data_IF_073397507223
#
_entry.id   IF_073397507223
#
_cell.length_a   1.000
_cell.length_b   1.000
_cell.length_c   1.000
_cell.angle_alpha   90.00
_cell.angle_beta   90.00
_cell.angle_gamma   90.00
#
_symmetry.space_group_name_H-M   'P 1'
#
loop_
_entity.id
_entity.type
_entity.pdbx_description
1 polymer ?
#
# COMPACT_ATOMS: atom_id res chain seq x y z
N UNK A 1 -10.48 -5.21 52.00
CA UNK A 1 -9.61 -5.54 52.76
C UNK A 1 -8.13 -5.34 51.89
N UNK A 2 -7.15 -4.59 51.91
CA UNK A 2 -5.89 -4.32 51.93
C UNK A 2 -5.30 -5.39 52.45
N UNK A 3 -3.88 -5.85 51.53
CA UNK A 3 -2.79 -5.34 51.78
C UNK A 3 -1.64 -5.23 50.74
N UNK A 4 -1.05 -3.52 50.80
CA UNK A 4 0.34 -3.50 49.34
C UNK A 4 1.01 -4.49 50.18
N UNK A 5 1.89 -4.54 49.14
CA UNK A 5 3.32 -5.00 49.22
C UNK A 5 4.45 -4.05 48.59
N UNK A 6 5.00 -3.07 49.13
CA UNK A 6 6.22 -2.68 48.61
C UNK A 6 7.82 -3.45 49.17
N UNK A 7 8.26 -3.33 47.90
CA UNK A 7 9.61 -3.44 47.77
C UNK A 7 10.47 -2.61 46.79
N UNK A 8 10.97 -2.15 47.39
CA UNK A 8 12.69 -1.44 47.12
C UNK A 8 13.23 -2.32 46.51
N UNK A 9 14.05 -1.27 45.36
CA UNK A 9 15.36 -1.28 45.14
C UNK A 9 16.48 -1.86 45.34
N UNK A 10 17.83 -2.43 44.59
CA UNK A 10 18.60 -0.88 44.45
C UNK A 10 19.53 -0.73 43.23
N UNK A 11 19.73 0.21 42.65
CA UNK A 11 21.01 1.06 42.17
C UNK A 11 22.39 -0.04 42.55
N UNK A 12 22.82 -0.11 41.00
CA UNK A 12 23.98 -0.46 41.20
C UNK A 12 24.58 -0.01 39.59
N UNK A 13 25.34 0.96 39.99
CA UNK A 13 26.50 1.22 38.75
C UNK A 13 27.75 0.75 38.71
N UNK A 14 28.34 0.48 37.79
CA UNK A 14 29.86 0.51 38.12
C UNK A 14 30.15 1.86 36.86
N UNK A 15 31.09 2.91 37.38
CA UNK A 15 31.85 3.51 37.11
C UNK A 15 33.21 3.00 36.80
N UNK A 16 33.70 2.86 35.29
CA UNK A 16 35.40 2.51 35.24
C UNK A 16 36.10 3.09 33.74
N UNK A 17 37.30 3.44 33.63
CA UNK A 17 37.55 4.70 33.54
C UNK A 17 38.87 4.95 32.19
N UNK A 18 38.55 6.30 31.88
CA UNK A 18 39.28 6.53 31.01
C UNK A 18 40.62 6.06 30.39
N UNK A 19 40.98 5.32 28.95
CA UNK A 19 42.67 5.39 28.96
C UNK A 19 42.75 6.35 27.65
N UNK A 20 43.44 7.22 28.09
CA UNK A 20 44.32 8.23 26.57
C UNK A 20 45.00 6.88 25.76
N UNK A 21 45.10 7.19 24.80
CA UNK A 21 45.98 6.83 23.84
C UNK A 21 46.58 7.24 22.53
N UNK A 22 47.64 8.44 22.43
CA UNK A 22 47.93 9.08 21.33
C UNK A 22 48.25 8.31 19.97
N UNK A 23 48.82 9.12 19.00
CA UNK A 23 49.30 9.01 17.90
C UNK A 23 49.63 7.81 17.25
N UNK A 24 48.94 7.95 15.88
CA UNK A 24 49.92 7.96 14.44
C UNK A 24 49.38 8.31 13.18
N UNK A 25 50.12 8.99 12.54
CA UNK A 25 50.22 9.13 11.33
C UNK A 25 48.82 8.78 10.52
N UNK A 26 48.65 10.32 10.03
CA UNK A 26 47.82 10.45 8.61
C UNK A 26 48.69 9.54 7.92
N UNK A 27 47.67 8.37 7.18
CA UNK A 27 47.87 8.12 5.72
C UNK A 27 46.79 8.46 5.35
N UNK A 28 46.88 9.43 4.19
CA UNK A 28 45.80 10.31 3.32
C UNK A 28 46.02 9.31 1.60
N UNK A 29 44.90 8.38 2.04
CA UNK A 29 44.76 7.20 1.29
C UNK A 29 43.21 7.92 0.31
N UNK A 30 43.45 8.30 -0.72
CA UNK A 30 42.37 9.04 -1.46
C UNK A 30 41.16 7.95 -1.50
N UNK A 31 40.16 8.69 -1.66
CA UNK A 31 38.81 8.03 -1.57
C UNK A 31 38.65 7.55 -3.08
N UNK A 32 38.89 6.40 -2.92
CA UNK A 32 38.21 5.84 -4.45
C UNK A 32 36.83 6.55 -5.04
N UNK A 33 36.99 6.58 -6.40
CA UNK A 33 36.41 7.03 -6.91
C UNK A 33 34.47 6.13 -6.99
N UNK A 34 33.51 6.56 -6.29
CA UNK A 34 32.43 5.35 -6.48
C UNK A 34 32.05 6.00 -7.94
N UNK A 35 32.00 4.86 -8.60
CA UNK A 35 31.44 4.88 -10.19
C UNK A 35 29.81 4.89 -9.13
N UNK A 36 29.05 5.65 -9.97
CA UNK A 36 27.66 5.85 -9.63
C UNK A 36 27.00 4.20 -9.49
N UNK A 37 26.81 3.70 -8.61
CA UNK A 37 25.88 2.46 -8.74
C UNK A 37 25.01 2.45 -9.04
N UNK A 38 24.39 2.46 -9.97
CA UNK A 38 23.13 2.83 -10.97
C UNK A 38 22.34 1.32 -9.50
N UNK A 39 21.34 2.12 -9.12
CA UNK A 39 20.71 1.50 -8.15
C UNK A 39 19.20 0.57 -9.23
N UNK A 40 19.81 -0.92 -9.41
CA UNK A 40 19.32 -1.56 -9.88
C UNK A 40 17.67 -1.89 -9.46
N UNK A 41 16.69 -0.43 -9.80
CA UNK A 41 15.40 -0.98 -9.69
C UNK A 41 15.45 -2.44 -9.74
N UNK A 42 14.51 -3.25 -8.70
CA UNK A 42 14.55 -4.79 -8.51
C UNK A 42 12.85 -4.87 -10.34
N UNK A 43 13.92 -5.87 -11.22
CA UNK A 43 12.80 -5.60 -11.81
C UNK A 43 11.21 -6.06 -10.99
N UNK A 44 10.57 -5.10 -12.17
CA UNK A 44 9.16 -5.20 -12.18
C UNK A 44 8.82 -6.47 -12.83
N UNK A 45 8.85 -7.32 -12.37
CA UNK A 45 7.99 -8.70 -13.11
C UNK A 45 6.67 -7.78 -13.55
N UNK A 46 6.57 -7.25 -14.79
CA UNK A 46 5.53 -6.59 -15.22
C UNK A 46 4.80 -8.17 -15.73
N UNK A 47 3.79 -8.49 -14.34
CA UNK A 47 3.11 -9.75 -15.26
C UNK A 47 2.57 -9.19 -16.02
N UNK A 48 2.46 -9.89 -16.94
CA UNK A 48 1.36 -9.34 -18.38
C UNK A 48 0.10 -8.86 -17.98
N UNK A 49 0.09 -7.19 -18.02
CA UNK A 49 -0.77 -6.66 -18.56
C UNK A 49 -1.83 -6.91 -19.80
N UNK A 50 -2.73 -7.47 -19.69
CA UNK A 50 -3.37 -8.07 -20.51
C UNK A 50 -3.86 -6.50 -21.04
N UNK A 51 -3.94 -6.54 -22.39
CA UNK A 51 -4.47 -5.21 -23.17
C UNK A 51 -6.03 -4.86 -22.41
N UNK A 52 -6.05 -3.78 -21.67
CA UNK A 52 -7.00 -3.46 -21.48
C UNK A 52 -8.84 -3.39 -22.50
N UNK A 53 -9.26 -4.61 -22.00
CA UNK A 53 -10.28 -4.85 -23.09
C UNK A 53 -11.71 -3.56 -22.72
N UNK A 54 -11.06 -3.08 -21.36
CA UNK A 54 -12.27 -1.85 -21.04
C UNK A 54 -11.87 -0.49 -20.76
N UNK A 55 -12.38 0.09 -20.74
CA UNK A 55 -12.08 1.65 -21.27
C UNK A 55 -13.19 2.51 -19.87
N UNK A 56 -12.83 2.95 -19.08
CA UNK A 56 -13.62 3.95 -18.17
C UNK A 56 -13.73 5.56 -18.68
N UNK A 57 -15.23 5.86 -18.67
CA UNK A 57 -15.40 7.18 -19.27
C UNK A 57 -15.36 7.72 -17.83
N UNK A 58 -14.61 9.32 -18.27
CA UNK A 58 -13.95 10.06 -17.38
C UNK A 58 -15.60 10.77 -16.61
N UNK A 59 -16.41 10.93 -17.42
CA UNK A 59 -17.91 11.37 -17.18
C UNK A 59 -18.06 10.23 -15.65
N UNK A 60 -18.09 9.19 -15.97
CA UNK A 60 -18.42 8.14 -14.83
C UNK A 60 -17.63 7.96 -13.76
N UNK A 61 -15.92 8.14 -13.81
CA UNK A 61 -15.41 8.28 -12.86
C UNK A 61 -15.61 9.45 -12.30
N UNK A 62 -16.02 10.85 -12.55
CA UNK A 62 -16.33 12.03 -12.08
C UNK A 62 -17.71 11.70 -11.20
N UNK A 63 -18.91 10.74 -11.60
CA UNK A 63 -20.17 10.58 -11.17
C UNK A 63 -19.73 9.88 -9.73
N UNK A 64 -18.67 8.97 -9.79
CA UNK A 64 -18.34 8.29 -8.96
C UNK A 64 -17.90 9.13 -7.70
N UNK A 65 -16.68 9.90 -8.10
CA UNK A 65 -15.75 10.67 -7.04
C UNK A 65 -16.86 11.62 -6.82
N UNK A 66 -17.93 12.40 -6.93
CA UNK A 66 -18.76 12.96 -6.29
C UNK A 66 -19.87 12.89 -5.43
N UNK A 67 -20.11 11.53 -5.26
CA UNK A 67 -20.71 10.45 -4.67
C UNK A 67 -20.20 10.74 -3.87
N UNK A 68 -19.23 10.53 -3.38
CA UNK A 68 -17.71 9.80 -2.65
C UNK A 68 -17.72 8.86 -2.17
N UNK A 69 -16.05 8.36 -1.78
CA UNK A 69 -16.11 7.03 -1.05
C UNK A 69 -17.26 5.94 -0.37
N UNK A 70 -17.86 6.94 0.63
CA UNK A 70 -19.17 5.98 0.70
C UNK A 70 -19.99 5.73 0.43
N UNK A 71 -20.82 6.24 -0.47
CA UNK A 71 -21.52 5.72 -1.92
C UNK A 71 -20.92 4.79 -2.45
N UNK A 72 -19.90 4.65 -2.77
CA UNK A 72 -19.23 3.87 -3.42
C UNK A 72 -19.36 2.12 -3.03
N UNK A 73 -18.41 2.28 -1.46
CA UNK A 73 -18.71 1.19 -1.12
C UNK A 73 -19.69 1.06 -0.52
N UNK A 74 -21.26 1.45 -0.63
CA UNK A 74 -22.07 0.92 -1.03
C UNK A 74 -22.27 -0.60 -1.86
N UNK A 75 -21.57 -0.18 -3.35
CA UNK A 75 -21.66 -1.15 -4.31
C UNK A 75 -20.88 -2.48 -3.99
N UNK A 76 -19.66 -2.43 -3.23
CA UNK A 76 -18.86 -3.49 -3.04
C UNK A 76 -19.27 -4.13 -1.17
N UNK A 77 -19.23 -5.32 -1.17
CA UNK A 77 -19.29 -5.90 -0.14
C UNK A 77 -17.99 -6.03 0.44
N UNK A 78 -17.57 -5.66 0.99
CA UNK A 78 -16.36 -5.97 1.69
C UNK A 78 -16.10 -6.90 2.99
N UNK A 79 -15.18 -7.80 3.23
CA UNK A 79 -15.22 -8.62 4.23
C UNK A 79 -14.78 -7.67 5.87
N UNK A 80 -15.73 -7.94 6.86
CA UNK A 80 -15.81 -7.46 8.21
C UNK A 80 -14.55 -7.78 8.71
N UNK A 81 -13.53 -8.69 8.01
CA UNK A 81 -12.51 -8.90 8.50
C UNK A 81 -10.97 -8.87 7.69
N UNK A 82 -10.74 -7.71 7.88
CA UNK A 82 -8.78 -7.46 7.04
C UNK A 82 -8.43 -8.41 7.11
N UNK A 83 -7.58 -8.50 5.58
CA UNK A 83 -6.98 -9.75 5.87
C UNK A 83 -5.48 -9.33 6.09
N UNK A 84 -4.53 -9.83 7.17
CA UNK A 84 -3.42 -9.78 7.66
C UNK A 84 -2.69 -11.08 6.81
N UNK A 85 -1.30 -10.73 6.21
CA UNK A 85 0.23 -11.16 6.15
C UNK A 85 1.23 -11.13 7.27
N UNK A 86 1.97 -12.36 7.86
CA UNK A 86 2.99 -12.28 8.61
C UNK A 86 2.61 -11.22 9.63
N UNK A 87 1.44 -10.79 10.24
CA UNK A 87 1.55 -10.14 10.98
C UNK A 87 0.98 -8.36 10.74
N UNK A 88 1.01 -8.31 9.67
CA UNK A 88 1.02 -6.71 8.96
C UNK A 88 -0.48 -7.04 7.94
N UNK A 89 -1.04 -6.05 8.10
CA UNK A 89 -2.26 -5.73 7.20
C UNK A 89 -1.82 -5.56 5.95
N UNK A 90 -2.58 -6.38 4.98
CA UNK A 90 -2.01 -6.81 3.79
C UNK A 90 -3.58 -6.11 2.70
N UNK A 91 -4.47 -6.03 3.03
CA UNK A 91 -5.72 -5.57 2.37
C UNK A 91 -7.20 -5.42 2.92
N UNK A 92 -8.01 -5.20 2.12
CA UNK A 92 -9.71 -5.79 2.22
C UNK A 92 -9.73 -6.94 1.07
N UNK A 93 -10.52 -7.92 1.62
CA UNK A 93 -10.92 -9.02 1.04
C UNK A 93 -12.46 -8.31 0.05
N UNK A 94 -12.76 -8.98 -1.14
CA UNK A 94 -14.52 -8.65 -1.97
C UNK A 94 -15.05 -9.62 -1.65
N UNK A 95 -16.24 -9.33 -0.43
CA UNK A 95 -16.90 -10.23 -0.38
C UNK A 95 -18.24 -10.41 -1.23
N UNK A 96 -18.69 -9.58 -1.97
CA UNK A 96 -19.56 -9.21 -3.34
C UNK A 96 -19.57 -7.83 -3.87
N UNK A 97 -19.88 -8.11 -4.96
CA UNK A 97 -20.25 -6.73 -5.77
C UNK A 97 -21.94 -6.83 -6.09
N UNK A 98 -22.08 -5.37 -5.37
CA UNK A 98 -23.67 -5.24 -5.29
C UNK A 98 -23.79 -4.05 -7.20
N UNK A 99 -24.74 -4.08 -7.44
CA UNK A 99 -25.16 -3.48 -8.69
C UNK A 99 -24.09 -4.02 -10.12
N UNK A 100 -24.79 -5.38 -10.15
CA UNK A 100 -24.06 -5.95 -11.70
C UNK A 100 -23.81 -5.10 -12.91
N UNK A 101 -24.60 -4.25 -13.00
CA UNK A 101 -24.67 -2.84 -14.27
C UNK A 101 -22.83 -1.90 -14.53
N UNK A 102 -23.21 -1.76 -12.68
CA UNK A 102 -21.93 -0.83 -12.42
C UNK A 102 -20.49 -1.71 -12.54
N UNK A 103 -20.68 -2.86 -12.30
CA UNK A 103 -18.99 -3.69 -12.56
C UNK A 103 -19.30 -4.50 -13.87
N UNK A 104 -20.21 -4.28 -14.78
CA UNK A 104 -19.83 -4.66 -16.30
C UNK A 104 -19.03 -4.23 -16.79
N UNK A 105 -17.54 -4.86 -17.20
CA UNK A 105 -16.50 -4.98 -17.71
C UNK A 105 -15.40 -4.86 -16.77
N UNK A 106 -15.60 -4.97 -15.35
CA UNK A 106 -14.39 -5.26 -14.42
C UNK A 106 -13.79 -5.95 -14.43
N UNK A 107 -12.33 -6.56 -14.09
CA UNK A 107 -12.47 -7.91 -14.05
C UNK A 107 -12.11 -7.89 -12.15
N UNK A 108 -13.02 -7.37 -11.22
CA UNK A 108 -13.20 -7.68 -9.99
C UNK A 108 -13.57 -8.28 -9.41
N UNK A 109 -13.33 -9.47 -8.93
CA UNK A 109 -14.14 -11.02 -8.00
C UNK A 109 -14.61 -10.79 -6.59
N UNK A 110 -15.78 -11.18 -6.46
CA UNK A 110 -15.66 -12.21 -4.92
C UNK A 110 -14.27 -12.66 -4.28
N UNK A 111 -13.54 -12.73 -3.65
CA UNK A 111 -12.58 -13.40 -2.88
C UNK A 111 -11.10 -12.48 -3.38
N UNK A 112 -11.21 -11.61 -4.27
CA UNK A 112 -10.26 -10.55 -4.38
C UNK A 112 -9.84 -9.84 -3.12
N UNK A 113 -8.24 -9.64 -3.11
CA UNK A 113 -8.17 -8.69 -1.68
C UNK A 113 -7.23 -7.77 -2.63
N UNK A 114 -8.14 -6.39 -2.38
CA UNK A 114 -7.54 -5.26 -2.85
C UNK A 114 -6.43 -4.70 -1.81
N UNK A 115 -5.23 -4.87 -2.24
CA UNK A 115 -3.77 -4.24 -1.52
C UNK A 115 -3.63 -2.80 -1.90
N UNK A 116 -4.00 -2.30 -3.27
CA UNK A 116 -3.66 -0.96 -3.35
C UNK A 116 -4.24 -0.53 -4.68
N UNK A 117 -4.76 0.96 -4.67
CA UNK A 117 -5.32 1.45 -5.86
C UNK A 117 -4.44 2.62 -6.39
N UNK A 118 -4.28 3.07 -7.45
CA UNK A 118 -3.29 3.77 -8.34
C UNK A 118 -1.57 4.78 -7.51
N UNK A 119 -1.27 2.96 -6.88
CA UNK A 119 -0.03 3.09 -6.64
C UNK A 119 -0.16 3.12 -4.53
N UNK A 120 -1.75 4.02 -4.38
CA UNK A 120 -1.82 3.95 -3.06
C UNK A 120 -1.84 2.75 -2.29
N UNK A 121 -1.56 2.23 -1.53
CA UNK A 121 -1.62 0.93 -0.52
C UNK A 121 -2.83 0.82 0.61
N UNK A 122 -3.83 0.06 0.32
CA UNK A 122 -5.34 0.38 1.10
C UNK A 122 -4.59 -0.35 2.80
N UNK A 123 -4.28 0.37 3.43
CA UNK A 123 -3.71 -0.11 4.57
C UNK A 123 -4.56 -0.05 5.90
N UNK A 124 -5.07 1.84 5.64
CA UNK A 124 -6.06 2.19 6.38
C UNK A 124 -7.06 3.01 6.23
N UNK A 125 -8.04 3.57 6.22
CA UNK A 125 -9.51 4.15 6.12
C UNK A 125 -9.05 5.30 5.02
N UNK A 126 -8.21 6.07 5.78
CA UNK A 126 -7.79 7.16 5.29
C UNK A 126 -6.85 7.34 3.67
N UNK A 127 -6.22 6.23 3.86
CA UNK A 127 -5.54 5.73 2.55
C UNK A 127 -6.46 5.50 1.80
N UNK A 128 -7.46 4.39 1.52
CA UNK A 128 -8.70 4.94 0.86
C UNK A 128 -9.01 5.88 0.34
N UNK A 129 -9.11 6.54 1.39
CA UNK A 129 -10.04 8.00 0.82
C UNK A 129 -9.03 9.02 0.05
N UNK A 130 -7.13 8.59 0.25
CA UNK A 130 -6.86 9.56 -0.64
C UNK A 130 -7.06 8.79 -2.30
N UNK A 131 -6.60 7.43 -2.39
CA UNK A 131 -6.74 6.64 -3.42
C UNK A 131 -7.95 7.12 -4.37
N UNK A 132 -9.11 7.06 -3.23
CA UNK A 132 -10.36 7.20 -4.33
C UNK A 132 -9.96 8.90 -4.89
N UNK A 133 -10.19 9.82 -3.66
CA UNK A 133 -9.74 11.36 -4.72
C UNK A 133 -8.90 11.59 -5.69
N UNK A 134 -7.54 10.50 -5.89
CA UNK A 134 -6.74 10.75 -6.76
C UNK A 134 -7.50 10.58 -8.22
N UNK A 135 -8.37 9.51 -8.42
CA UNK A 135 -9.11 9.40 -9.36
C UNK A 135 -9.57 10.87 -10.39
N UNK A 136 -9.79 11.63 -9.42
CA UNK A 136 -10.31 12.64 -9.77
C UNK A 136 -9.79 13.25 -11.08
N UNK A 137 -8.12 12.98 -11.11
CA UNK A 137 -7.26 13.76 -12.10
C UNK A 137 -6.23 12.55 -13.12
N UNK A 138 -6.73 11.37 -12.64
CA UNK A 138 -5.85 9.62 -12.74
C UNK A 138 -6.32 9.59 -14.39
N UNK A 139 -5.49 9.50 -15.24
CA UNK A 139 -5.61 9.01 -16.59
C UNK A 139 -6.21 7.48 -16.81
N UNK A 140 -5.85 6.69 -15.59
CA UNK A 140 -6.04 5.30 -15.95
C UNK A 140 -6.42 4.91 -14.30
N UNK A 141 -7.40 3.91 -14.01
CA UNK A 141 -7.72 2.93 -12.86
C UNK A 141 -6.29 2.13 -12.27
N UNK A 142 -6.11 1.73 -11.89
CA UNK A 142 -5.04 0.83 -11.77
C UNK A 142 -5.54 0.33 -10.12
N UNK A 143 -5.56 -1.05 -10.45
CA UNK A 143 -5.89 -1.77 -8.91
C UNK A 143 -5.15 -3.18 -8.92
N UNK A 144 -4.47 -3.05 -7.71
CA UNK A 144 -3.29 -3.97 -7.43
C UNK A 144 -4.71 -5.00 -6.58
N UNK A 145 -4.88 -6.15 -6.77
CA UNK A 145 -6.07 -7.05 -6.44
C UNK A 145 -4.78 -8.70 -5.53
N UNK A 146 -4.94 -9.53 -4.85
CA UNK A 146 -4.66 -11.03 -4.11
C UNK A 146 -5.54 -11.80 -4.81
N UNK A 147 -5.31 -12.33 -6.08
CA UNK A 147 -6.23 -13.41 -6.52
C UNK A 147 -5.89 -14.92 -6.24
N UNK A 148 -6.49 -15.81 -4.94
CA UNK A 148 -6.17 -16.98 -5.13
C UNK A 148 -4.81 -17.21 -4.67
N UNK A 149 -3.65 -16.13 -3.98
CA UNK A 149 -2.71 -16.10 -3.70
C UNK A 149 -1.57 -15.32 -4.67
N UNK A 150 -2.15 -14.92 -5.61
CA UNK A 150 -1.29 -14.38 -6.88
C UNK A 150 -1.67 -12.88 -6.97
N UNK A 151 -0.72 -12.25 -6.90
CA UNK A 151 -1.19 -10.76 -7.12
C UNK A 151 -1.35 -10.58 -8.92
N UNK A 152 -2.45 -9.54 -9.00
CA UNK A 152 -3.05 -9.51 -9.90
C UNK A 152 -2.88 -7.67 -10.66
N UNK A 153 -2.48 -7.27 -11.47
CA UNK A 153 -2.76 -5.80 -11.64
C UNK A 153 -4.05 -5.75 -12.97
N UNK A 154 -4.66 -5.01 -12.86
CA UNK A 154 -6.00 -4.55 -13.14
C UNK A 154 -5.81 -3.53 -13.43
N UNK A 155 -5.65 -2.36 -15.12
CA UNK A 155 -5.96 -1.46 -15.29
C UNK A 155 -6.60 -1.00 -16.49
N UNK A 156 -7.14 -0.48 -16.05
CA UNK A 156 -8.62 0.33 -16.94
C UNK A 156 -7.96 2.07 -17.24
N UNK A 157 -7.71 2.39 -18.57
CA UNK A 157 -7.64 3.55 -19.56
C UNK A 157 -8.70 4.59 -18.77
N UNK A 158 -8.92 5.91 -18.37
CA UNK A 158 -9.98 6.86 -18.21
C UNK A 158 -9.93 7.48 -19.42
N UNK A 159 -10.67 7.00 -20.32
CA UNK A 159 -10.85 8.29 -21.80
C UNK A 159 -11.95 9.63 -21.28
N UNK A 160 -11.22 10.73 -21.93
CA UNK A 160 -12.34 11.94 -22.14
C UNK A 160 -13.59 11.48 -22.98
N UNK A 161 -14.35 11.34 -22.64
CA UNK A 161 -16.27 11.69 -23.19
C UNK A 161 -16.83 13.17 -23.42
N UNK A 162 -16.35 14.61 -22.95
CA UNK A 162 -16.82 15.46 -22.99
C UNK A 162 -16.70 16.40 -24.00
#
# INVERSE_FOLDING_TARGET
>A
MRPRVLALLPLLLPLLPFASGACATAVRVAPPVQAPVASAAPPATAAASAAPEHVVARSAVDAVVSEGLGMFLRRVDIDDQPVFVGGKFHGFRIAGLRDPQFWNGVDLKPGDVVTSVNGFPIEHPEQAQTAFESLEVASELRVVVEREGHPREIVYPIVDDR
#
